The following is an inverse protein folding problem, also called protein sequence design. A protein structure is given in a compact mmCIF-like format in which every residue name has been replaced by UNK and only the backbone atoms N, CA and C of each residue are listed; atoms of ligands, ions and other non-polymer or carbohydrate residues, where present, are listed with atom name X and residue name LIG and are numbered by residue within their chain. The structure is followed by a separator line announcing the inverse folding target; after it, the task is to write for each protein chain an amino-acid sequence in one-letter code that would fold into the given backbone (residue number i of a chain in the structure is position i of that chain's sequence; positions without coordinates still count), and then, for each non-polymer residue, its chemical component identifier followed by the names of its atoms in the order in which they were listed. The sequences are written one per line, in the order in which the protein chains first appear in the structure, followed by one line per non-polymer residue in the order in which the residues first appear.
data_IF_363414130545
#
_entry.id   IF_363414130545
#
_cell.length_a   1.000
_cell.length_b   1.000
_cell.length_c   1.000
_cell.angle_alpha   90.00
_cell.angle_beta   90.00
_cell.angle_gamma   90.00
#
_symmetry.space_group_name_H-M   'P 1'
#
loop_
_entity.id
_entity.type
_entity.pdbx_description
1 polymer ?
#
# COMPACT_ATOMS: atom_id res chain seq x y z
N UNK A 1 17.94 -2.55 -7.17
CA UNK A 1 18.16 -2.93 -5.65
C UNK A 1 17.07 -4.10 -5.16
N UNK A 2 18.04 -5.40 -5.15
CA UNK A 2 17.30 -6.18 -4.64
C UNK A 2 16.97 -6.28 -2.96
N UNK A 3 15.37 -5.70 -3.18
CA UNK A 3 15.04 -5.15 -1.89
C UNK A 3 14.12 -5.99 -1.03
N UNK A 4 14.61 -6.85 -0.29
CA UNK A 4 14.43 -7.60 0.65
C UNK A 4 13.16 -7.86 1.77
N UNK A 5 11.76 -8.30 1.84
CA UNK A 5 11.31 -8.04 2.88
C UNK A 5 11.54 -8.29 4.07
N UNK A 6 12.47 -8.70 4.34
CA UNK A 6 13.13 -9.25 5.41
C UNK A 6 13.72 -7.72 6.43
N UNK A 7 14.07 -6.45 5.47
CA UNK A 7 14.60 -5.19 5.71
C UNK A 7 13.76 -4.64 5.83
N UNK A 8 12.22 -4.56 5.19
CA UNK A 8 11.27 -3.75 5.24
C UNK A 8 10.69 -4.16 6.69
N UNK A 9 10.03 -5.47 6.38
CA UNK A 9 9.32 -5.84 7.77
C UNK A 9 10.14 -5.24 9.28
N UNK A 10 11.59 -5.15 9.52
CA UNK A 10 12.49 -4.35 10.51
C UNK A 10 12.40 -2.97 10.47
N UNK A 11 12.10 -2.80 9.48
CA UNK A 11 12.33 -0.94 9.41
C UNK A 11 10.67 -0.51 9.93
N UNK A 12 9.74 -0.93 9.41
CA UNK A 12 8.05 -0.75 9.72
C UNK A 12 7.93 -1.32 10.94
N UNK A 13 8.84 -1.87 11.48
CA UNK A 13 8.57 -2.61 13.16
C UNK A 13 9.07 -1.20 14.06
N UNK A 14 10.32 -0.44 13.11
CA UNK A 14 11.47 0.59 14.23
C UNK A 14 10.23 1.92 14.62
N UNK A 15 9.71 1.70 12.80
CA UNK A 15 9.20 3.21 12.61
C UNK A 15 7.92 3.05 13.75
N UNK A 16 7.04 2.00 13.80
CA UNK A 16 6.04 1.77 14.53
C UNK A 16 6.30 1.71 15.79
N UNK A 17 7.77 1.93 16.34
CA UNK A 17 8.33 1.54 18.15
C UNK A 17 7.64 0.43 18.65
N UNK A 18 7.74 -0.78 17.47
CA UNK A 18 7.45 -2.19 18.79
C UNK A 18 8.66 -3.36 18.98
N UNK A 19 8.20 -4.34 19.36
CA UNK A 19 8.93 -5.44 19.40
C UNK A 19 8.39 -6.31 19.31
N UNK A 20 9.65 -7.47 18.02
CA UNK A 20 9.01 -8.76 17.23
C UNK A 20 7.80 -9.37 18.50
N UNK A 21 8.18 -9.42 19.36
CA UNK A 21 6.54 -10.26 20.26
C UNK A 21 5.58 -9.22 20.05
N UNK A 22 5.20 -8.24 19.97
CA UNK A 22 4.44 -7.09 19.69
C UNK A 22 3.74 -7.62 18.24
N UNK A 23 4.45 -7.79 17.17
CA UNK A 23 4.47 -8.17 16.02
C UNK A 23 3.58 -9.28 15.81
N UNK A 24 4.58 -10.12 16.40
CA UNK A 24 3.98 -11.85 16.88
C UNK A 24 2.73 -12.46 17.17
N UNK A 25 2.58 -11.39 18.02
CA UNK A 25 1.28 -11.74 19.16
C UNK A 25 0.11 -11.79 18.11
N UNK A 26 0.47 -10.12 16.98
CA UNK A 26 -0.77 -9.51 16.01
C UNK A 26 -1.20 -10.09 15.12
N UNK A 27 -0.02 -10.86 14.25
CA UNK A 27 -0.33 -11.84 13.14
C UNK A 27 -0.58 -13.23 13.28
N UNK A 28 -0.36 -13.89 15.07
CA UNK A 28 -0.84 -14.93 15.77
C UNK A 28 0.34 -16.12 15.59
N UNK A 29 1.55 -15.85 15.85
CA UNK A 29 2.35 -16.69 15.34
C UNK A 29 3.32 -16.85 16.85
N UNK A 30 4.79 -17.14 16.85
CA UNK A 30 5.79 -17.00 17.60
C UNK A 30 6.21 -16.35 17.39
N UNK A 31 7.27 -15.31 18.84
CA UNK A 31 8.46 -14.32 18.47
C UNK A 31 9.69 -14.78 17.43
N UNK A 32 9.90 -16.04 17.74
CA UNK A 32 10.80 -16.59 16.86
C UNK A 32 10.62 -17.00 15.36
N UNK A 33 9.06 -17.31 14.98
CA UNK A 33 8.68 -17.39 13.90
C UNK A 33 8.61 -15.88 12.82
N UNK A 34 8.16 -15.04 13.90
CA UNK A 34 8.73 -13.40 13.00
C UNK A 34 9.58 -13.23 12.97
N UNK A 35 11.00 -13.40 14.37
CA UNK A 35 12.46 -12.70 14.21
C UNK A 35 12.76 -13.82 12.56
N UNK A 36 12.24 -15.15 12.21
CA UNK A 36 12.96 -15.34 11.32
C UNK A 36 12.64 -14.61 9.68
N UNK A 37 11.64 -14.36 9.92
CA UNK A 37 11.02 -13.25 8.63
C UNK A 37 12.30 -12.46 8.67
N UNK A 38 12.12 -11.44 9.91
CA UNK A 38 13.44 -10.60 9.80
C UNK A 38 14.71 -10.67 9.81
N UNK A 39 15.23 -11.84 9.31
CA UNK A 39 16.16 -12.64 9.31
C UNK A 39 16.41 -12.74 8.32
N UNK A 40 15.16 -13.27 7.13
CA UNK A 40 15.57 -13.58 5.97
C UNK A 40 15.80 -15.43 5.96
N UNK A 41 15.58 -15.97 7.30
CA UNK A 41 15.46 -17.22 7.56
C UNK A 41 13.92 -18.35 6.81
N UNK A 42 13.42 -17.35 6.61
CA UNK A 42 11.75 -18.11 6.29
C UNK A 42 10.86 -16.96 5.52
N UNK A 43 10.18 -16.92 4.51
CA UNK A 43 9.31 -16.03 4.44
C UNK A 43 7.94 -16.57 4.60
N UNK A 44 7.31 -14.85 4.82
CA UNK A 44 6.13 -14.94 4.95
C UNK A 44 4.91 -15.42 4.31
N UNK A 45 4.30 -16.54 4.12
CA UNK A 45 2.79 -17.23 3.53
C UNK A 45 2.35 -16.11 3.20
N UNK A 46 1.16 -16.49 2.16
CA UNK A 46 0.01 -15.46 2.09
C UNK A 46 -0.71 -14.87 2.71
N UNK A 47 -1.17 -15.87 4.22
CA UNK A 47 -1.82 -15.52 5.21
C UNK A 47 -1.27 -14.42 6.00
N UNK A 48 0.22 -14.89 6.41
CA UNK A 48 0.69 -14.18 7.15
C UNK A 48 1.41 -12.68 6.24
N UNK A 49 1.44 -12.90 5.20
CA UNK A 49 1.86 -11.43 4.20
C UNK A 49 0.82 -10.47 4.70
N UNK A 50 -0.88 -10.88 4.32
CA UNK A 50 -1.93 -10.17 4.38
C UNK A 50 -1.89 -9.27 5.68
N UNK A 51 -1.46 -10.44 6.19
CA UNK A 51 -1.57 -10.22 8.19
C UNK A 51 -1.02 -8.67 9.06
N UNK A 52 0.49 -8.94 8.43
CA UNK A 52 1.67 -8.34 8.01
C UNK A 52 1.18 -6.73 7.60
N UNK A 53 0.71 -7.11 6.49
CA UNK A 53 0.26 -5.92 5.57
C UNK A 53 -0.80 -5.02 6.22
N UNK A 54 -1.77 -5.75 7.54
CA UNK A 54 -3.00 -4.89 7.49
C UNK A 54 -2.43 -4.63 9.10
N UNK A 55 -1.14 -4.95 9.77
CA UNK A 55 -0.99 -4.85 11.03
C UNK A 55 0.19 -3.43 10.85
N UNK A 56 1.08 -3.47 9.80
CA UNK A 56 1.72 -2.05 9.33
C UNK A 56 0.84 -0.94 8.63
N UNK A 57 -0.45 -1.34 8.27
CA UNK A 57 -1.41 -0.30 7.34
C UNK A 57 -0.19 0.19 6.18
N UNK A 58 0.33 -0.97 5.20
CA UNK A 58 0.84 -0.91 4.36
C UNK A 58 0.08 -2.07 3.07
N UNK A 59 0.52 -1.49 1.72
CA UNK A 59 0.02 -3.10 0.66
C UNK A 59 0.91 -4.37 0.94
N UNK A 60 0.35 -5.42 0.42
CA UNK A 60 1.64 -6.50 0.24
C UNK A 60 2.20 -6.05 -0.78
N UNK A 61 2.09 -5.34 -1.64
CA UNK A 61 3.39 -5.12 -2.53
C UNK A 61 4.13 -4.54 -2.18
N UNK A 62 4.17 -3.70 -1.38
CA UNK A 62 5.49 -2.77 -0.59
C UNK A 62 6.03 -3.54 0.20
N UNK A 63 5.34 -4.46 0.91
CA UNK A 63 6.21 -5.78 1.74
C UNK A 63 7.27 -6.26 1.35
N UNK A 64 6.38 -6.88 -0.61
CA UNK A 64 7.27 -7.39 -1.21
C UNK A 64 8.13 -6.89 -2.31
N UNK A 65 8.28 -5.89 -1.70
CA UNK A 65 9.67 -4.76 -2.38
C UNK A 65 9.13 -4.62 -4.36
N UNK A 66 7.76 -4.62 -4.35
CA UNK A 66 7.61 -3.89 -5.78
C UNK A 66 6.75 -2.76 -6.03
N UNK A 67 6.94 -2.35 -4.77
CA UNK A 67 6.17 -0.77 -4.89
C UNK A 67 6.94 0.15 -3.80
N UNK A 68 7.53 1.95 -3.67
CA UNK A 68 8.04 2.01 -2.74
C UNK A 68 6.67 2.84 -1.88
N UNK A 69 5.97 2.77 -2.86
CA UNK A 69 4.30 3.55 -1.62
C UNK A 69 4.12 2.12 -0.69
N UNK A 70 4.01 3.08 0.41
CA UNK A 70 3.38 1.92 1.63
C UNK A 70 1.79 1.82 1.29
N UNK A 71 1.16 3.29 1.25
CA UNK A 71 0.19 3.15 1.65
C UNK A 71 -0.46 2.12 0.60
N UNK A 72 -2.14 1.19 1.67
CA UNK A 72 -2.58 0.73 0.01
C UNK A 72 -3.65 1.33 -0.44
N UNK A 73 -3.84 1.22 -2.06
CA UNK A 73 -4.65 1.66 -3.22
C UNK A 73 -5.85 1.89 -2.39
N UNK A 74 -6.62 2.49 -1.67
CA UNK A 74 -7.43 2.49 -1.60
C UNK A 74 -8.58 3.28 -2.54
N UNK A 75 -9.50 2.00 -2.89
CA UNK A 75 -10.31 2.01 -4.85
C UNK A 75 -12.06 2.59 -3.82
N UNK A 76 -12.52 3.35 -4.15
CA UNK A 76 -13.60 3.77 -3.15
C UNK A 76 -14.68 2.53 -3.81
N UNK A 77 -15.25 2.16 -3.05
CA UNK A 77 -16.27 1.19 -2.86
C UNK A 77 -17.57 1.02 -4.28
N UNK A 78 -17.80 2.47 -4.40
CA UNK A 78 -18.88 3.07 -5.47
C UNK A 78 -18.23 2.97 -7.28
N UNK A 79 -16.99 3.13 -6.89
CA UNK A 79 -15.84 2.75 -8.85
C UNK A 79 -15.65 1.06 -8.51
N UNK A 80 -15.51 0.41 -7.68
CA UNK A 80 -15.60 -0.70 -7.98
C UNK A 80 -17.02 -1.85 -7.94
N UNK A 81 -17.96 -0.90 -7.31
CA UNK A 81 -19.32 -1.94 -8.12
C UNK A 81 -20.16 -1.49 -8.93
N UNK A 82 -19.23 -0.36 -10.05
CA UNK A 82 -19.57 -0.22 -11.40
C UNK A 82 -18.25 -0.81 -12.41
N UNK A 83 -17.24 -0.65 -12.02
CA UNK A 83 -16.17 -1.00 -12.87
C UNK A 83 -14.74 -1.80 -12.41
N UNK A 84 -14.63 -2.50 -13.13
CA UNK A 84 -13.50 -3.63 -12.53
C UNK A 84 -12.11 -2.76 -12.63
N UNK A 85 -11.37 -2.29 -11.74
CA UNK A 85 -10.28 -2.07 -11.68
C UNK A 85 -9.57 -2.84 -12.59
N UNK A 86 -8.23 -2.08 -13.18
CA UNK A 86 -7.32 -2.60 -14.26
C UNK A 86 -5.83 -2.37 -13.46
N UNK A 87 -4.44 -3.60 -14.15
CA UNK A 87 -3.18 -2.88 -13.85
C UNK A 87 -2.85 -1.70 -14.29
N UNK A 88 -3.52 -1.46 -15.17
CA UNK A 88 -3.01 0.39 -15.57
C UNK A 88 -4.01 0.87 -15.32
N UNK A 89 -4.99 1.10 -14.13
CA UNK A 89 -5.12 2.08 -13.39
C UNK A 89 -4.42 2.32 -12.16
N UNK A 90 -4.40 1.43 -11.79
CA UNK A 90 -3.17 0.99 -10.99
C UNK A 90 -1.97 1.44 -10.48
N UNK A 91 -1.05 1.32 -11.93
CA UNK A 91 -0.33 1.62 -12.29
C UNK A 91 -0.03 3.27 -12.70
N UNK A 92 -1.22 3.59 -13.30
CA UNK A 92 -1.54 5.55 -13.23
C UNK A 92 -1.51 6.09 -12.18
N UNK A 93 -2.48 5.60 -10.94
CA UNK A 93 -2.31 6.09 -9.37
C UNK A 93 -1.25 5.66 -9.06
N UNK A 94 -0.38 5.07 -8.85
CA UNK A 94 0.89 4.56 -8.52
C UNK A 94 2.00 5.81 -9.13
N UNK A 95 1.90 6.52 -10.22
CA UNK A 95 2.57 7.11 -10.96
C UNK A 95 2.18 8.81 -10.06
N UNK A 96 0.36 8.99 -10.17
CA UNK A 96 0.56 10.07 -9.76
C UNK A 96 1.12 10.30 -8.10
N UNK A 97 0.31 9.59 -7.46
CA UNK A 97 0.78 9.62 -5.58
C UNK A 97 2.62 9.18 -5.74
N UNK A 98 3.64 9.13 -6.47
CA UNK A 98 4.92 8.99 -6.36
C UNK A 98 5.25 10.78 -7.18
N UNK A 99 4.61 11.40 -7.79
CA UNK A 99 5.28 12.38 -8.55
C UNK A 99 4.22 13.63 -7.41
N UNK A 100 3.29 13.19 -6.82
CA UNK A 100 2.42 14.29 -5.21
C UNK A 100 3.83 14.11 -4.32
N UNK A 101 4.12 13.02 -3.90
CA UNK A 101 5.02 12.26 -2.50
C UNK A 101 6.55 13.31 -3.24
N UNK A 102 6.64 13.16 -4.06
CA UNK A 102 8.39 13.97 -4.78
C UNK A 102 8.06 15.23 -4.32
N UNK A 103 7.16 16.04 -5.37
CA UNK A 103 6.84 17.62 -4.61
C UNK A 103 7.08 17.78 -3.45
N UNK A 104 6.70 17.22 -2.60
CA UNK A 104 6.56 17.19 -0.97
C UNK A 104 7.47 16.99 -0.61
N UNK A 105 8.57 16.16 -0.80
CA UNK A 105 10.16 15.54 -0.44
C UNK A 105 11.05 17.04 0.28
N UNK A 106 10.90 17.95 -0.63
CA UNK A 106 11.41 19.65 -0.25
C UNK A 106 10.64 20.25 0.93
N UNK A 107 9.40 20.01 1.21
CA UNK A 107 8.76 20.92 2.12
C UNK A 107 8.85 20.33 3.30
N UNK A 108 8.61 21.33 4.48
CA UNK A 108 8.78 20.70 5.89
C UNK A 108 7.15 20.41 5.91
N UNK A 109 6.55 19.76 5.54
CA UNK A 109 5.42 19.43 5.53
C UNK A 109 5.33 18.32 6.75
N UNK A 110 4.36 17.90 7.91
CA UNK A 110 4.50 17.04 8.47
C UNK A 110 3.80 15.94 7.92
N UNK A 111 3.75 14.64 8.52
CA UNK A 111 3.62 13.43 8.31
C UNK A 111 2.20 13.32 8.09
N UNK A 112 1.64 13.99 9.01
CA UNK A 112 -0.34 13.94 8.92
C UNK A 112 -0.83 14.64 7.90
N UNK A 113 0.17 15.61 7.62
CA UNK A 113 -0.74 16.67 6.32
C UNK A 113 -0.06 15.92 4.91
N UNK A 114 0.84 15.23 4.65
CA UNK A 114 0.74 14.22 3.88
C UNK A 114 -0.08 13.46 3.66
N UNK A 115 -0.51 12.33 4.45
CA UNK A 115 -1.50 11.67 4.63
C UNK A 115 -2.55 12.04 3.57
N UNK A 116 -2.89 13.39 4.12
CA UNK A 116 -4.07 13.42 4.09
C UNK A 116 -4.13 13.76 2.81
N UNK A 117 -3.11 14.21 1.95
CA UNK A 117 -2.95 15.21 0.57
C UNK A 117 -2.81 13.91 -0.17
N UNK A 118 -2.34 12.91 0.09
CA UNK A 118 -2.02 11.49 -0.96
C UNK A 118 -4.26 10.99 -0.67
N UNK A 119 -4.58 11.40 0.32
CA UNK A 119 -6.09 10.58 0.58
C UNK A 119 -6.89 11.37 -0.28
N UNK A 120 -6.64 12.76 -0.07
CA UNK A 120 -7.43 13.43 -1.25
C UNK A 120 -6.85 13.12 -2.81
N UNK A 121 -5.61 12.92 -3.10
CA UNK A 121 -5.45 12.71 -4.69
C UNK A 121 -6.08 11.55 -4.84
N UNK A 122 -5.82 10.44 -4.30
CA UNK A 122 -6.47 8.90 -4.40
C UNK A 122 -7.62 9.01 -4.47
N UNK A 123 -8.79 9.99 -3.69
CA UNK A 123 -10.19 10.25 -4.07
C UNK A 123 -10.14 10.92 -5.77
N UNK A 124 -9.88 12.34 -5.69
CA UNK A 124 -9.80 12.69 -6.92
C UNK A 124 -9.60 12.09 -8.13
N UNK A 125 -8.36 11.11 -8.61
CA UNK A 125 -7.81 10.09 -9.18
C UNK A 125 -8.88 8.95 -9.49
N UNK A 126 -9.85 8.69 -8.55
CA UNK A 126 -10.96 7.30 -9.03
C UNK A 126 -12.27 8.37 -9.25
N UNK A 127 -12.29 9.61 -8.74
CA UNK A 127 -13.53 9.87 -8.83
C UNK A 127 -13.39 10.56 -10.99
N UNK A 128 -12.29 11.42 -11.27
CA UNK A 128 -12.02 11.80 -12.68
C UNK A 128 -12.14 10.28 -13.42
N UNK A 129 -11.59 8.79 -12.89
CA UNK A 129 -11.82 8.34 -13.64
C UNK A 129 -12.78 7.20 -14.07
N UNK A 130 -13.88 7.54 -12.67
CA UNK A 130 -15.20 7.43 -13.05
C UNK A 130 -15.93 8.21 -14.12
N UNK A 131 -15.83 9.70 -14.09
CA UNK A 131 -16.30 10.47 -14.57
C UNK A 131 -16.14 10.09 -16.58
N UNK A 132 -14.59 9.97 -16.80
CA UNK A 132 -14.20 9.42 -18.05
C UNK A 132 -15.01 8.27 -18.80
N UNK A 133 -14.77 7.01 -17.73
CA UNK A 133 -15.86 6.07 -18.40
C UNK A 133 -17.21 6.07 -18.56
N UNK A 134 -17.85 7.08 -17.89
CA UNK A 134 -19.41 7.58 -17.82
C UNK A 134 -19.10 8.60 -19.31
N UNK A 135 -18.45 9.43 -19.32
CA UNK A 135 -18.28 10.57 -21.08
C UNK A 135 -18.06 9.61 -21.82
N UNK A 136 -16.79 8.60 -21.52
CA UNK A 136 -15.96 7.97 -22.80
C UNK A 136 -16.05 6.32 -22.98
N UNK A 137 -16.67 6.17 -22.50
CA UNK A 137 -16.78 4.40 -22.68
C UNK A 137 -17.98 4.04 -23.31
N UNK A 138 -17.41 3.70 -24.10
CA UNK A 138 -18.40 3.03 -25.20
C UNK A 138 -19.55 1.92 -24.50
N UNK A 139 -21.12 2.99 -24.71
CA UNK A 139 -22.16 1.98 -24.20
C UNK A 139 -22.32 1.15 -25.02
N UNK A 140 -22.61 0.05 -24.80
CA UNK A 140 -22.59 -1.63 -25.14
C UNK A 140 -24.31 -0.95 -25.65
N UNK A 141 -24.21 -1.25 -26.97
CA UNK A 141 -25.53 -1.34 -27.70
C UNK A 141 -26.54 -2.67 -27.08
N UNK A 142 -27.28 -2.66 -26.84
CA UNK A 142 -28.11 -3.88 -25.96
C UNK A 142 -28.71 -4.57 -27.70
#
# INVERSE_FOLDING_TARGET
MDIKISTILKELRYEKDVKQEDVAKAIGISKSGYGYYEQGRSMPDPEMLLKLAKYFNVSADYLLGNTDIKEPIDVPQEYTDKYKVTKRDIKQHDEVIKHAQAFMMDDKVGEKDKEKLVAVINKIYWDSKAKNKEKFGRKKKK
#
